data_IF_655941368532
#
_entry.id   IF_655941368532
#
_cell.length_a   1.000
_cell.length_b   1.000
_cell.length_c   1.000
_cell.angle_alpha   90.00
_cell.angle_beta   90.00
_cell.angle_gamma   90.00
#
_symmetry.space_group_name_H-M   'P 1'
#
loop_
_entity.id
_entity.type
_entity.pdbx_description
1 polymer ?
#
# COMPACT_ATOMS: atom_id res chain seq x y z
N UNK A 1 -39.54 -36.09 19.74
CA UNK A 1 -39.14 -35.19 19.49
C UNK A 1 -38.35 -34.83 20.10
N UNK A 2 -37.32 -35.74 21.28
CA UNK A 2 -36.22 -35.19 22.15
C UNK A 2 -34.96 -35.92 20.71
N UNK A 3 -35.33 -36.43 20.09
CA UNK A 3 -33.99 -37.07 18.91
C UNK A 3 -34.01 -35.99 18.28
N UNK A 4 -35.01 -34.76 17.74
CA UNK A 4 -35.07 -33.57 16.75
C UNK A 4 -34.43 -32.66 17.89
N UNK A 5 -34.78 -32.55 18.86
CA UNK A 5 -34.05 -31.16 19.90
C UNK A 5 -32.88 -31.21 19.58
N UNK A 6 -31.94 -32.62 20.11
CA UNK A 6 -30.75 -33.47 19.95
C UNK A 6 -30.00 -32.83 18.88
N UNK A 7 -30.26 -32.76 17.71
CA UNK A 7 -29.54 -32.79 15.95
C UNK A 7 -29.75 -31.48 16.12
N UNK A 8 -31.26 -30.76 16.08
CA UNK A 8 -30.82 -29.04 16.21
C UNK A 8 -29.87 -27.99 17.17
N UNK A 9 -29.72 -28.58 18.21
CA UNK A 9 -28.85 -28.46 19.42
C UNK A 9 -27.18 -28.57 18.63
N UNK A 10 -26.92 -29.39 18.32
CA UNK A 10 -25.40 -30.06 17.76
C UNK A 10 -25.41 -29.30 16.34
N UNK A 11 -26.27 -28.76 15.31
CA UNK A 11 -26.23 -27.35 14.64
C UNK A 11 -25.86 -26.50 14.90
N UNK A 12 -26.17 -25.58 15.75
CA UNK A 12 -25.78 -24.67 16.40
C UNK A 12 -24.60 -24.69 17.27
N UNK A 13 -24.03 -25.55 17.55
CA UNK A 13 -22.72 -25.56 18.28
C UNK A 13 -21.37 -25.52 16.90
N UNK A 14 -21.89 -25.85 15.69
CA UNK A 14 -20.64 -25.36 14.54
C UNK A 14 -20.99 -23.98 13.78
N UNK A 15 -21.72 -23.24 14.50
CA UNK A 15 -21.94 -22.35 14.02
C UNK A 15 -21.08 -20.73 15.04
N UNK A 16 -19.55 -21.62 15.23
CA UNK A 16 -18.43 -20.89 16.09
C UNK A 16 -18.24 -19.31 15.11
N UNK A 17 -18.39 -18.14 15.33
CA UNK A 17 -17.90 -17.28 15.07
C UNK A 17 -16.58 -17.56 14.23
N UNK A 18 -16.80 -17.45 12.66
CA UNK A 18 -15.63 -17.60 11.72
C UNK A 18 -14.89 -16.06 11.70
N UNK A 19 -14.49 -15.46 12.51
CA UNK A 19 -13.94 -14.10 12.46
C UNK A 19 -12.97 -14.37 10.96
N UNK A 20 -14.02 -13.83 9.92
CA UNK A 20 -12.98 -13.94 8.97
C UNK A 20 -11.56 -12.94 9.16
N UNK A 21 -10.68 -13.51 9.16
CA UNK A 21 -9.45 -12.18 9.16
C UNK A 21 -9.15 -11.91 8.06
N UNK A 22 -8.90 -10.44 7.90
CA UNK A 22 -8.74 -9.42 6.71
C UNK A 22 -7.79 -9.23 6.91
N UNK A 23 -6.86 -9.79 5.26
CA UNK A 23 -5.57 -9.01 5.37
C UNK A 23 -5.53 -7.84 4.31
N UNK A 24 -4.93 -6.62 4.75
CA UNK A 24 -4.58 -5.72 4.10
C UNK A 24 -3.33 -5.81 2.76
N UNK A 25 -2.92 -4.73 1.77
CA UNK A 25 -1.88 -4.72 1.28
C UNK A 25 -2.03 -3.49 0.98
N UNK A 26 -0.70 -2.51 0.41
CA UNK A 26 -0.80 -1.16 0.03
C UNK A 26 0.27 -1.50 -1.21
N UNK A 27 -0.19 -0.46 -2.27
CA UNK A 27 0.56 -0.49 -3.43
C UNK A 27 0.55 1.02 -3.22
N UNK A 28 1.91 2.23 -3.76
CA UNK A 28 1.73 3.17 -4.06
C UNK A 28 2.62 3.54 -5.41
N UNK A 29 1.79 4.17 -6.37
CA UNK A 29 2.31 4.89 -7.25
C UNK A 29 3.24 6.53 -6.81
N UNK A 30 4.31 6.60 -7.37
CA UNK A 30 4.55 8.02 -7.03
C UNK A 30 4.90 9.04 -8.79
N UNK A 31 4.53 9.81 -8.19
CA UNK A 31 4.36 10.30 -9.89
C UNK A 31 5.78 11.36 -9.70
N UNK A 32 7.01 11.71 -10.47
CA UNK A 32 7.38 13.08 -10.74
C UNK A 32 6.09 14.46 -11.27
N UNK A 33 6.66 15.34 -10.36
CA UNK A 33 5.38 16.56 -10.95
C UNK A 33 6.60 17.70 -11.57
N UNK A 34 7.48 17.93 -11.49
CA UNK A 34 8.46 18.35 -12.04
C UNK A 34 9.63 17.93 -13.55
N UNK A 35 9.67 19.03 -14.31
CA UNK A 35 10.54 18.91 -15.52
C UNK A 35 11.81 18.06 -15.14
N UNK A 36 11.74 16.86 -16.16
CA UNK A 36 12.98 16.16 -16.19
C UNK A 36 13.28 15.48 -15.12
N UNK A 37 12.50 14.85 -14.15
CA UNK A 37 12.46 14.26 -13.10
C UNK A 37 12.85 13.13 -13.61
N UNK A 38 13.81 12.66 -14.13
CA UNK A 38 14.48 11.01 -15.04
C UNK A 38 14.08 10.23 -13.52
N UNK A 39 13.38 9.15 -14.54
CA UNK A 39 13.32 7.39 -13.91
C UNK A 39 12.78 7.83 -12.48
N UNK A 40 12.06 9.22 -11.97
CA UNK A 40 11.19 8.88 -10.37
C UNK A 40 10.05 8.56 -10.28
N UNK A 41 9.09 8.52 -11.50
CA UNK A 41 7.77 8.07 -11.65
C UNK A 41 7.58 6.41 -11.37
N UNK A 42 6.92 5.46 -10.55
CA UNK A 42 7.12 4.39 -10.22
C UNK A 42 5.42 3.84 -9.41
N UNK A 43 5.12 2.43 -10.03
CA UNK A 43 4.49 1.94 -9.30
C UNK A 43 5.54 1.01 -7.89
N UNK A 44 4.63 1.22 -7.16
CA UNK A 44 5.89 0.08 -6.05
C UNK A 44 5.02 -0.72 -5.21
N UNK A 45 5.25 -1.93 -4.82
CA UNK A 45 4.60 -3.00 -3.75
C UNK A 45 5.86 -3.92 -3.21
N UNK A 46 5.59 -4.17 -2.25
CA UNK A 46 6.31 -4.87 -1.35
C UNK A 46 6.10 -5.99 -1.56
N UNK A 47 6.77 -6.97 -1.57
CA UNK A 47 6.53 -8.46 -1.82
C UNK A 47 7.16 -9.23 -0.36
N UNK A 48 7.45 -8.65 0.24
CA UNK A 48 7.42 -9.08 2.17
C UNK A 48 6.94 -8.54 3.54
N UNK A 49 6.51 -9.17 4.16
CA UNK A 49 5.97 -8.52 5.00
C UNK A 49 6.62 -8.24 6.42
N UNK A 50 6.57 -7.37 7.07
CA UNK A 50 7.53 -6.80 8.40
C UNK A 50 6.48 -6.98 9.41
N UNK A 51 7.21 -7.48 10.65
CA UNK A 51 6.18 -6.83 11.94
C UNK A 51 6.27 -5.71 12.76
N UNK A 52 5.52 -4.98 12.40
CA UNK A 52 5.96 -3.44 13.35
C UNK A 52 6.08 -3.49 14.44
N UNK A 53 5.98 -4.55 15.44
CA UNK A 53 6.20 -4.67 16.73
C UNK A 53 7.72 -5.16 17.25
N UNK A 54 8.58 -5.44 15.89
CA UNK A 54 9.53 -5.80 15.91
C UNK A 54 10.72 -4.52 16.06
N UNK A 55 9.94 -3.24 15.49
CA UNK A 55 10.33 -1.84 15.30
C UNK A 55 9.76 -0.62 16.48
N UNK A 56 9.20 -1.32 17.22
CA UNK A 56 8.17 -0.01 18.19
C UNK A 56 8.30 0.05 19.60
N UNK A 57 8.81 0.41 19.80
CA UNK A 57 9.26 1.15 21.49
C UNK A 57 7.87 1.55 22.01
N UNK A 58 7.42 1.32 23.54
CA UNK A 58 6.71 1.70 24.17
C UNK A 58 7.57 2.83 25.07
N UNK A 59 6.98 3.98 25.23
CA UNK A 59 7.09 4.90 25.65
C UNK A 59 6.20 5.08 27.59
N UNK A 60 6.93 5.69 28.34
CA UNK A 60 6.40 5.15 29.64
C UNK A 60 7.11 5.90 30.83
N UNK A 61 6.33 6.64 31.66
CA UNK A 61 7.37 7.77 32.62
C UNK A 61 8.58 7.10 33.02
N UNK A 62 8.49 6.07 33.34
CA UNK A 62 9.80 4.67 33.62
C UNK A 62 10.92 4.37 32.52
N UNK A 63 10.06 4.14 31.28
CA UNK A 63 10.61 3.66 30.25
C UNK A 63 10.88 4.69 28.92
N UNK A 64 11.52 5.31 29.04
CA UNK A 64 11.52 6.20 27.38
C UNK A 64 12.77 5.73 26.55
N UNK A 65 13.16 4.33 27.10
CA UNK A 65 13.72 3.73 25.75
C UNK A 65 13.37 3.63 23.99
N UNK A 66 14.35 3.76 23.34
CA UNK A 66 13.89 4.05 21.59
C UNK A 66 14.28 2.40 21.35
N UNK A 67 13.78 2.04 20.40
CA UNK A 67 14.29 0.81 19.95
C UNK A 67 15.43 1.40 18.61
N UNK A 68 16.55 0.45 18.63
CA UNK A 68 17.63 0.32 18.35
C UNK A 68 17.94 -0.34 16.92
N UNK A 69 16.85 -0.85 16.40
CA UNK A 69 17.21 -1.69 15.01
C UNK A 69 17.70 -0.55 14.10
N UNK A 70 18.93 -1.21 13.17
CA UNK A 70 19.31 -0.88 12.52
C UNK A 70 18.19 -0.75 10.43
N UNK A 71 18.67 0.93 10.30
CA UNK A 71 17.81 1.05 8.70
C UNK A 71 17.89 -0.26 7.88
N UNK A 72 18.59 -1.08 8.12
CA UNK A 72 19.15 -2.06 6.93
C UNK A 72 17.97 -2.99 7.68
N UNK A 73 17.74 -3.32 8.70
CA UNK A 73 16.17 -4.12 9.09
C UNK A 73 15.22 -3.97 8.88
N UNK A 74 14.95 -2.45 9.35
CA UNK A 74 13.81 -2.07 8.10
C UNK A 74 13.13 -1.99 7.21
N UNK A 75 14.73 -1.85 6.28
CA UNK A 75 14.28 -1.97 4.48
C UNK A 75 13.52 -3.20 3.98
N UNK A 76 12.74 -2.97 3.27
CA UNK A 76 11.93 -4.25 1.93
C UNK A 76 13.48 -4.09 1.34
N UNK A 77 13.22 -5.39 0.94
CA UNK A 77 14.84 -6.14 0.27
C UNK A 77 14.08 -6.30 -1.05
N UNK A 78 13.18 -6.92 -1.12
CA UNK A 78 12.20 -7.55 -2.46
C UNK A 78 11.06 -6.44 -2.66
N UNK A 79 10.75 -5.97 -3.57
CA UNK A 79 9.58 -4.99 -3.86
C UNK A 79 9.45 -5.20 -5.46
N UNK A 80 8.52 -5.37 -5.84
CA UNK A 80 7.93 -4.81 -7.42
C UNK A 80 7.92 -2.93 -7.71
N UNK A 81 8.62 -3.09 -8.78
CA UNK A 81 8.57 -1.30 -9.11
C UNK A 81 7.99 -1.65 -10.92
N UNK A 82 7.28 -1.09 -10.98
CA UNK A 82 6.69 -0.37 -12.55
C UNK A 82 7.01 0.60 -12.68
N UNK A 83 7.63 1.01 -13.82
CA UNK A 83 8.25 2.24 -14.14
C UNK A 83 6.58 2.80 -15.05
N UNK A 84 6.63 4.35 -14.40
CA UNK A 84 5.60 5.49 -15.00
C UNK A 84 6.33 6.45 -15.67
N UNK A 85 5.68 7.89 -16.35
CA UNK A 85 6.23 8.26 -17.14
C UNK A 85 5.98 9.69 -16.15
N UNK A 86 7.16 10.36 -16.42
CA UNK A 86 6.42 11.70 -15.51
C UNK A 86 5.83 12.65 -16.35
N UNK A 87 5.27 13.31 -15.57
CA UNK A 87 3.78 14.20 -15.80
C UNK A 87 4.42 15.52 -16.94
N UNK A 88 5.77 16.36 -16.49
CA UNK A 88 6.40 17.30 -17.20
C UNK A 88 7.35 16.77 -17.72
N UNK A 89 7.84 17.19 -18.71
CA UNK A 89 9.01 17.02 -20.25
C UNK A 89 9.34 18.64 -19.86
N UNK A 90 10.17 19.17 -20.43
CA UNK A 90 11.21 20.38 -21.07
C UNK A 90 10.38 21.54 -21.76
N UNK A 91 8.89 20.26 -22.40
CA UNK A 91 8.42 21.35 -22.96
C UNK A 91 7.31 21.56 -22.12
N UNK A 92 6.87 20.75 -21.36
CA UNK A 92 5.75 21.43 -20.24
C UNK A 92 5.18 20.07 -19.72
N UNK A 93 3.65 20.19 -19.69
CA UNK A 93 2.83 19.19 -19.33
C UNK A 93 2.88 18.10 -20.64
N UNK A 94 2.61 17.05 -19.73
CA UNK A 94 1.96 15.67 -21.20
C UNK A 94 1.37 15.06 -20.47
N UNK A 95 -0.18 14.97 -21.25
CA UNK A 95 -1.43 14.41 -20.75
C UNK A 95 -1.50 12.89 -21.76
N UNK A 96 -0.93 13.10 -22.39
CA UNK A 96 0.06 11.41 -22.77
C UNK A 96 0.07 10.63 -21.22
N UNK A 97 1.17 11.41 -21.18
CA UNK A 97 2.05 10.73 -19.81
C UNK A 97 1.05 9.62 -19.01
N UNK A 98 0.31 11.19 -18.45
CA UNK A 98 -0.43 10.56 -17.28
C UNK A 98 -1.92 9.90 -17.76
N UNK A 99 -2.24 9.96 -19.23
CA UNK A 99 -3.22 8.75 -19.70
C UNK A 99 -2.47 7.32 -19.36
N UNK A 100 -1.37 7.11 -20.27
CA UNK A 100 -0.62 6.43 -20.04
C UNK A 100 -0.24 5.72 -18.18
N UNK A 101 -0.11 6.21 -17.52
CA UNK A 101 0.36 6.11 -16.27
C UNK A 101 -1.23 5.49 -15.47
N UNK A 102 -2.29 6.12 -15.71
CA UNK A 102 -3.63 6.02 -15.23
C UNK A 102 -3.77 4.29 -15.89
N UNK A 103 -3.58 4.14 -17.43
CA UNK A 103 -3.68 3.06 -18.18
C UNK A 103 -3.22 1.57 -17.59
N UNK A 104 -1.48 1.93 -16.78
CA UNK A 104 -1.23 1.00 -16.21
C UNK A 104 -1.42 1.06 -14.58
N UNK A 105 -1.88 2.10 -14.25
CA UNK A 105 -2.62 1.87 -12.51
C UNK A 105 -3.91 0.96 -12.60
N UNK A 106 -4.27 1.37 -13.71
CA UNK A 106 -6.08 0.33 -14.23
C UNK A 106 -5.51 -0.67 -13.91
N UNK A 107 -4.87 -1.14 -14.95
CA UNK A 107 -3.81 -2.50 -15.49
C UNK A 107 -4.40 -3.13 -13.74
N UNK A 108 -2.73 -2.34 -13.20
CA UNK A 108 -2.58 -3.05 -11.70
C UNK A 108 -3.30 -3.29 -10.79
N UNK A 109 -4.70 -2.26 -11.12
CA UNK A 109 -5.63 -2.60 -9.94
C UNK A 109 -6.55 -3.87 -10.46
N UNK A 110 -6.65 -4.02 -11.53
CA UNK A 110 -7.65 -5.08 -12.58
C UNK A 110 -7.36 -6.40 -11.92
N UNK A 111 -5.26 -6.35 -12.35
CA UNK A 111 -4.85 -7.32 -11.85
C UNK A 111 -5.24 -7.91 -10.08
N UNK A 112 -5.15 -7.00 -9.57
CA UNK A 112 -5.30 -7.59 -7.90
C UNK A 112 -6.80 -7.57 -7.47
N UNK A 113 -7.78 -7.60 -8.19
CA UNK A 113 -9.06 -7.78 -7.95
C UNK A 113 -9.32 -8.72 -8.45
N UNK A 114 -8.33 -9.79 -9.48
CA UNK A 114 -8.70 -10.81 -10.41
C UNK A 114 -7.54 -11.94 -9.55
N UNK A 115 -7.08 -10.77 -8.73
CA UNK A 115 -6.39 -12.37 -7.18
C UNK A 115 -7.35 -12.32 -5.93
N UNK A 116 -8.23 -11.44 -6.05
CA UNK A 116 -9.29 -11.86 -4.87
C UNK A 116 -9.30 -10.17 -3.97
N UNK A 117 -8.64 -8.96 -4.29
CA UNK A 117 -8.34 -8.04 -3.36
C UNK A 117 -9.22 -7.44 -3.89
N UNK A 118 -10.69 -6.24 -3.16
CA UNK A 118 -11.41 -5.09 -3.29
C UNK A 118 -10.47 -3.84 -2.89
N UNK A 119 -10.49 -3.16 -3.61
CA UNK A 119 -9.34 -1.85 -3.29
C UNK A 119 -10.61 -1.00 -2.69
N UNK A 120 -10.12 -0.91 -1.19
CA UNK A 120 -10.76 -0.71 -0.14
C UNK A 120 -11.07 1.19 0.21
N UNK A 121 -9.66 1.74 -0.07
CA UNK A 121 -9.42 3.06 -0.10
C UNK A 121 -8.13 3.92 -0.89
N UNK A 122 -8.10 4.43 -1.38
CA UNK A 122 -7.65 5.42 -1.74
C UNK A 122 -7.20 6.79 -1.01
N UNK A 123 -5.68 6.69 -1.16
CA UNK A 123 -5.04 8.11 -0.36
C UNK A 123 -4.27 9.09 -1.66
N UNK A 124 -3.79 10.33 -1.39
CA UNK A 124 -3.18 10.66 -2.49
C UNK A 124 -2.77 11.79 -1.14
N UNK A 125 -1.35 12.50 -1.53
CA UNK A 125 -0.48 13.64 -1.51
C UNK A 125 0.26 14.45 -2.08
N UNK A 126 0.53 15.57 -2.02
CA UNK A 126 1.63 16.08 -3.20
C UNK A 126 2.50 16.64 -2.16
N UNK A 127 4.20 16.50 -2.90
CA UNK A 127 5.16 17.13 -2.26
C UNK A 127 5.15 18.52 -3.42
N UNK A 128 5.28 19.65 -3.06
CA UNK A 128 5.77 20.86 -3.93
C UNK A 128 6.87 20.93 -3.69
N UNK A 129 7.94 21.16 -5.19
CA UNK A 129 8.59 21.84 -5.20
C UNK A 129 8.82 22.79 -4.24
N UNK A 130 10.45 22.73 -3.55
CA UNK A 130 10.15 24.10 -2.40
C UNK A 130 11.28 24.88 -3.19
N UNK A 131 12.54 25.32 -2.22
CA UNK A 131 12.96 26.49 -2.60
C UNK A 131 14.50 25.64 -3.91
N UNK A 132 15.34 26.64 -4.09
CA UNK A 132 16.61 26.12 -4.94
C UNK A 132 17.25 25.39 -4.53
N UNK A 133 17.39 24.71 -3.36
CA UNK A 133 17.85 23.60 -2.71
C UNK A 133 16.88 22.33 -2.92
N UNK A 134 15.95 22.72 -3.01
CA UNK A 134 14.85 21.35 -3.16
C UNK A 134 13.87 21.27 -4.47
N UNK A 135 14.42 21.04 -5.56
CA UNK A 135 13.90 20.82 -6.77
C UNK A 135 13.01 19.60 -7.31
N UNK A 136 13.04 19.21 -6.06
CA UNK A 136 12.02 17.78 -6.27
C UNK A 136 10.19 17.61 -5.97
N UNK A 137 9.58 17.34 -6.64
CA UNK A 137 8.24 17.75 -6.43
C UNK A 137 7.09 16.12 -6.74
N UNK A 138 6.43 15.58 -5.99
CA UNK A 138 6.16 14.78 -6.50
C UNK A 138 4.86 14.30 -5.78
N UNK A 139 3.83 13.37 -6.50
CA UNK A 139 2.86 12.78 -6.46
C UNK A 139 2.65 11.61 -5.56
N UNK A 140 2.32 11.28 -4.65
CA UNK A 140 2.23 9.82 -3.92
C UNK A 140 0.95 9.33 -4.15
N UNK A 141 0.52 8.64 -4.30
CA UNK A 141 -1.18 7.74 -4.02
C UNK A 141 -1.19 6.31 -3.55
N UNK A 142 -1.62 5.87 -2.49
CA UNK A 142 -1.67 4.99 -2.14
C UNK A 142 -2.92 4.62 -2.16
N UNK A 143 -3.13 3.26 -3.12
CA UNK A 143 -4.06 2.55 -3.09
C UNK A 143 -4.27 0.95 -1.58
N UNK A 144 -5.01 0.72 -1.25
CA UNK A 144 -4.69 0.10 0.26
C UNK A 144 -6.20 -0.88 -0.47
N UNK A 145 -5.73 -2.36 -0.43
CA UNK A 145 -6.51 -3.19 -0.61
C UNK A 145 -6.91 -4.32 0.64
N UNK A 146 -7.41 -4.80 0.91
CA UNK A 146 -8.02 -5.98 1.68
C UNK A 146 -8.41 -6.98 0.74
N UNK A 147 -8.37 -8.14 1.79
CA UNK A 147 -9.15 -9.15 1.06
C UNK A 147 -9.72 -10.30 2.60
N UNK A 148 -10.28 -11.24 2.72
CA UNK A 148 -10.72 -11.90 3.53
C UNK A 148 -9.89 -13.40 3.57
N UNK A 149 -9.36 -13.87 4.32
CA UNK A 149 -8.58 -14.76 4.35
C UNK A 149 -9.07 -16.04 4.63
#
# INVERSE_FOLDING_TARGET
>A
MKKTIFTLSLICLFFNDIKAQVEYKVITSVESIVPSGLGRSRIISANETKNYKDYTSTQSDDDKSRNKSDRGDIRVKGFDETKLLNFYNVAGIRFQNIAANDALITSKINTMIEEGWDLAFVTSAVESKGDKTDKQGIFITRYIFKRNK
#
